data_IF_277551530174
#
_entry.id   IF_277551530174
#
_cell.length_a   1.000
_cell.length_b   1.000
_cell.length_c   1.000
_cell.angle_alpha   90.00
_cell.angle_beta   90.00
_cell.angle_gamma   90.00
#
_symmetry.space_group_name_H-M   'P 1'
#
loop_
_entity.id
_entity.type
_entity.pdbx_description
1 polymer ?
#
# COMPACT_ATOMS: atom_id res chain seq x y z
N UNK A 1 -3.47 -5.86 16.42
CA UNK A 1 -4.03 -5.83 14.31
C UNK A 1 -4.80 -4.27 14.66
N UNK A 2 -4.67 -3.36 13.60
CA UNK A 2 -5.40 -2.29 13.55
C UNK A 2 -6.92 -2.71 13.54
N UNK A 3 -8.14 -1.80 13.94
CA UNK A 3 -9.45 -2.01 13.85
C UNK A 3 -9.90 -1.70 12.15
N UNK A 4 -10.59 -2.20 11.65
CA UNK A 4 -11.04 -1.52 10.38
C UNK A 4 -12.16 -0.41 10.30
N UNK A 5 -12.21 0.54 9.33
CA UNK A 5 -12.82 1.66 9.92
C UNK A 5 -13.68 2.34 9.05
N UNK A 6 -13.81 1.03 8.20
CA UNK A 6 -15.30 0.85 7.51
C UNK A 6 -16.40 -0.21 7.46
N UNK A 7 -16.34 -0.70 9.11
CA UNK A 7 -17.28 -1.79 9.43
C UNK A 7 -19.05 -1.34 9.20
N UNK A 8 -19.05 -0.24 9.30
CA UNK A 8 -20.72 0.82 8.97
C UNK A 8 -20.67 1.47 8.05
N UNK A 9 -20.45 0.67 6.52
CA UNK A 9 -20.45 1.22 5.52
C UNK A 9 -20.89 0.56 4.85
N UNK A 10 -21.47 0.23 3.74
CA UNK A 10 -21.86 -0.49 2.22
C UNK A 10 -20.73 -1.22 1.75
N UNK A 11 -21.05 -2.71 1.96
CA UNK A 11 -19.78 -3.67 1.08
C UNK A 11 -18.98 -3.30 0.19
N UNK A 12 -19.68 -2.50 -0.51
CA UNK A 12 -19.06 -2.04 -1.98
C UNK A 12 -17.90 -0.71 -1.69
N UNK A 13 -18.46 -0.14 -0.51
CA UNK A 13 -17.15 1.06 -0.09
C UNK A 13 -16.13 0.69 1.22
N UNK A 14 -16.07 -0.74 1.54
CA UNK A 14 -15.54 -1.41 2.61
C UNK A 14 -13.80 -1.68 1.74
N UNK A 15 -13.15 -1.50 2.36
CA UNK A 15 -11.54 -2.60 1.66
C UNK A 15 -11.91 -3.91 1.76
N UNK A 16 -11.38 -4.71 0.57
CA UNK A 16 -11.41 -6.43 0.40
C UNK A 16 -11.07 -6.90 2.00
N UNK A 17 -11.49 -7.57 2.30
CA UNK A 17 -10.95 -8.24 3.64
C UNK A 17 -10.12 -9.87 3.29
N UNK A 18 -10.01 -10.25 2.04
CA UNK A 18 -9.07 -11.08 1.52
C UNK A 18 -9.27 -10.68 -0.34
N UNK A 19 -7.61 -10.78 -0.89
CA UNK A 19 -7.88 -10.24 -2.26
C UNK A 19 -6.57 -10.98 -2.71
N UNK A 20 -6.61 -11.14 -4.09
CA UNK A 20 -5.11 -11.36 -4.46
C UNK A 20 -5.00 -10.19 -5.83
N UNK A 21 -3.64 -9.93 -5.53
CA UNK A 21 -3.10 -8.86 -7.09
C UNK A 21 -1.76 -9.41 -7.62
N UNK A 22 -2.10 -9.34 -9.01
CA UNK A 22 -1.04 -9.76 -9.77
C UNK A 22 -0.67 -8.27 -10.44
N UNK A 23 0.67 -8.25 -10.38
CA UNK A 23 2.08 -7.46 -10.88
C UNK A 23 2.20 -7.74 -12.33
N UNK A 24 2.04 -7.82 -13.34
CA UNK A 24 2.24 -7.86 -14.40
C UNK A 24 3.22 -6.86 -15.17
N UNK A 25 4.49 -7.58 -15.21
CA UNK A 25 6.01 -6.53 -16.47
C UNK A 25 5.56 -6.54 -17.36
N UNK A 26 5.56 -5.91 -18.36
CA UNK A 26 5.40 -5.58 -19.51
C UNK A 26 6.53 -5.03 -20.27
N UNK A 27 6.82 -6.06 -21.26
CA UNK A 27 8.18 -5.54 -22.19
C UNK A 27 8.68 -4.34 -22.35
N UNK A 28 7.97 -3.31 -22.34
CA UNK A 28 8.37 -1.80 -22.24
C UNK A 28 8.34 -1.38 -21.01
N UNK A 29 8.95 -2.24 -19.84
CA UNK A 29 8.94 -1.68 -18.22
C UNK A 29 8.13 -1.39 -17.66
N UNK A 30 6.59 -1.01 -18.17
CA UNK A 30 5.50 -0.85 -17.53
C UNK A 30 4.84 -2.05 -16.72
N UNK A 31 4.55 -1.46 -15.89
CA UNK A 31 3.65 -2.44 -14.67
C UNK A 31 2.42 -2.72 -14.81
N UNK A 32 1.21 -3.50 -15.07
CA UNK A 32 0.44 -3.53 -14.73
C UNK A 32 0.13 -4.14 -13.84
N UNK A 33 -1.14 -3.86 -13.00
CA UNK A 33 -1.32 -4.32 -11.92
C UNK A 33 -3.21 -4.09 -11.81
N UNK A 34 -3.08 -5.95 -11.46
CA UNK A 34 -4.55 -6.38 -11.20
C UNK A 34 -4.95 -6.86 -10.30
N UNK A 35 -6.13 -6.58 -9.71
CA UNK A 35 -7.02 -6.97 -8.40
C UNK A 35 -7.58 -7.98 -8.72
N UNK A 36 -8.44 -8.65 -8.24
CA UNK A 36 -8.87 -9.99 -7.64
C UNK A 36 -9.74 -10.31 -6.48
N UNK A 37 -10.70 -10.13 -6.32
CA UNK A 37 -11.35 -10.29 -5.04
C UNK A 37 -12.75 -10.99 -5.36
N UNK A 38 -13.50 -11.51 -4.64
CA UNK A 38 -14.58 -11.73 -4.96
C UNK A 38 -15.38 -10.71 -5.56
N UNK A 39 -15.51 -9.86 -5.77
CA UNK A 39 -16.16 -8.76 -6.67
C UNK A 39 -15.49 -8.66 -8.16
N UNK A 40 -15.02 -9.16 -9.07
CA UNK A 40 -14.76 -9.43 -10.43
C UNK A 40 -13.36 -8.75 -10.48
N UNK A 41 -12.52 -9.41 -11.46
CA UNK A 41 -11.65 -9.15 -11.93
C UNK A 41 -11.55 -7.43 -12.52
N UNK A 42 -10.37 -6.92 -11.83
CA UNK A 42 -9.99 -5.26 -12.69
C UNK A 42 -9.89 -5.43 -13.34
N UNK A 43 -10.06 -4.10 -14.36
CA UNK A 43 -9.00 -3.54 -15.96
C UNK A 43 -8.26 -3.06 -14.86
N UNK A 44 -6.77 -3.48 -15.52
CA UNK A 44 -5.34 -2.65 -14.90
C UNK A 44 -5.39 -1.38 -14.40
N UNK A 45 -5.57 -1.42 -13.05
CA UNK A 45 -5.99 -0.17 -12.21
C UNK A 45 -4.79 0.90 -11.89
N UNK A 46 -3.52 0.60 -12.63
CA UNK A 46 -2.46 2.01 -12.79
C UNK A 46 -1.59 0.68 -13.50
N UNK A 47 -1.04 2.06 -14.49
CA UNK A 47 0.53 1.65 -14.84
C UNK A 47 1.49 1.65 -14.12
N UNK A 48 2.42 1.08 -13.64
CA UNK A 48 3.82 1.70 -12.88
C UNK A 48 4.19 1.75 -13.97
N UNK A 49 4.76 3.46 -14.08
CA UNK A 49 5.07 3.73 -15.42
C UNK A 49 6.70 3.34 -15.15
N UNK A 50 7.62 3.21 -16.20
CA UNK A 50 8.49 3.16 -16.00
C UNK A 50 9.66 4.13 -15.88
N UNK A 51 9.56 5.41 -16.36
CA UNK A 51 9.78 6.85 -15.96
C UNK A 51 9.73 7.07 -14.58
N UNK A 52 8.65 6.32 -13.79
CA UNK A 52 9.02 6.95 -12.38
C UNK A 52 10.11 5.56 -11.63
N UNK A 53 11.15 4.88 -12.57
CA UNK A 53 12.21 3.96 -12.08
C UNK A 53 13.56 5.31 -12.06
N UNK A 54 13.85 5.56 -11.10
CA UNK A 54 14.91 6.45 -11.07
C UNK A 54 16.28 5.27 -10.95
N UNK A 55 16.92 5.42 -11.72
CA UNK A 55 18.13 4.76 -12.09
C UNK A 55 17.84 3.13 -11.98
N UNK A 56 16.95 2.85 -12.25
CA UNK A 56 16.45 1.42 -11.97
C UNK A 56 16.43 0.95 -10.90
N UNK A 57 15.92 2.18 -9.81
CA UNK A 57 15.32 1.80 -8.49
C UNK A 57 14.45 0.61 -7.74
N UNK A 58 13.47 0.16 -9.02
CA UNK A 58 12.30 -0.48 -9.00
C UNK A 58 10.93 0.37 -7.41
N UNK A 59 11.06 1.72 -8.28
CA UNK A 59 10.09 2.34 -7.64
C UNK A 59 8.54 2.58 -8.38
N UNK A 60 8.66 1.81 -9.57
CA UNK A 60 7.34 1.44 -9.96
C UNK A 60 7.08 0.20 -9.27
N UNK A 61 6.92 -0.59 -8.68
CA UNK A 61 6.21 -1.69 -7.89
C UNK A 61 5.86 -1.13 -6.37
N UNK A 62 6.01 0.61 -6.29
CA UNK A 62 5.76 1.10 -4.79
C UNK A 62 4.14 0.93 -4.53
N UNK A 63 3.32 0.16 -5.37
CA UNK A 63 2.20 -0.46 -4.88
C UNK A 63 2.12 -1.87 -3.71
N UNK A 64 3.10 -2.11 -3.76
CA UNK A 64 3.26 -3.24 -3.12
C UNK A 64 3.03 -2.46 -1.78
N UNK A 65 3.73 -1.62 -1.34
CA UNK A 65 3.58 -0.79 0.01
C UNK A 65 2.28 -0.21 0.24
N UNK A 66 1.80 0.88 -0.87
CA UNK A 66 0.24 0.69 -0.35
C UNK A 66 -0.43 -0.55 -0.01
N UNK A 67 -0.54 -1.36 -0.89
CA UNK A 67 -1.22 -3.08 -0.28
C UNK A 67 -0.95 -3.34 1.12
N UNK A 68 0.62 -3.19 1.66
CA UNK A 68 1.28 -3.57 2.44
C UNK A 68 0.20 -2.22 4.12
N UNK A 69 0.18 -1.51 3.34
CA UNK A 69 -0.20 -0.35 4.62
C UNK A 69 -1.76 -0.14 4.35
N UNK A 70 -2.99 -1.06 3.80
CA UNK A 70 -3.97 -1.64 3.76
C UNK A 70 -4.00 -2.71 4.88
N UNK A 71 -3.51 -3.80 4.09
CA UNK A 71 -3.61 -4.86 4.64
C UNK A 71 -3.04 -4.96 6.48
N UNK A 72 -2.27 -4.15 6.38
CA UNK A 72 -1.97 -3.68 8.64
C UNK A 72 -2.43 -2.60 9.08
N UNK A 73 -2.66 -1.43 8.76
CA UNK A 73 -2.79 -0.47 9.20
C UNK A 73 -4.83 -0.41 8.87
N UNK A 74 -5.09 -1.22 7.86
CA UNK A 74 -6.67 -1.00 7.67
C UNK A 74 -6.95 0.21 7.09
N UNK A 75 -5.81 0.96 6.44
CA UNK A 75 -5.97 2.22 5.91
C UNK A 75 -4.72 2.21 4.63
N UNK A 76 -5.91 2.74 3.58
CA UNK A 76 -5.06 3.27 2.36
C UNK A 76 -5.61 4.22 1.50
N UNK A 77 -5.95 5.66 1.10
CA UNK A 77 -6.65 6.35 0.97
C UNK A 77 -6.49 6.00 -1.32
N UNK A 78 -5.30 5.73 -1.33
CA UNK A 78 -4.93 5.72 -2.33
C UNK A 78 -5.21 4.03 -3.00
N UNK A 79 -5.31 3.13 -2.22
CA UNK A 79 -6.03 1.66 -2.82
C UNK A 79 -7.30 1.90 -2.88
N UNK A 80 -8.21 2.41 -1.81
CA UNK A 80 -9.36 3.36 -2.01
C UNK A 80 -9.94 3.75 -3.53
N UNK A 81 -9.17 4.46 -3.92
CA UNK A 81 -9.36 5.62 -4.94
C UNK A 81 -9.11 4.47 -6.26
N UNK A 82 -8.07 4.05 -6.46
CA UNK A 82 -7.65 3.16 -7.70
C UNK A 82 -8.65 1.80 -7.50
N UNK A 83 -9.48 1.53 -6.30
CA UNK A 83 -10.25 0.32 -6.38
C UNK A 83 -11.57 1.03 -6.63
N UNK A 84 -11.74 2.51 -6.67
CA UNK A 84 -13.35 2.78 -6.60
C UNK A 84 -13.99 2.90 -5.54
N UNK A 85 -13.49 2.52 -4.61
CA UNK A 85 -14.20 1.65 -3.10
C UNK A 85 -14.28 2.96 -2.15
N UNK A 86 -13.90 4.65 -2.49
CA UNK A 86 -14.11 5.71 -1.44
C UNK A 86 -15.43 5.17 -0.56
N UNK A 87 -15.42 5.89 0.21
CA UNK A 87 -16.58 5.85 1.01
C UNK A 87 -17.64 7.17 0.55
N UNK A 88 -18.61 7.06 -0.74
CA UNK A 88 -19.53 8.17 -0.76
C UNK A 88 -20.55 8.53 -0.33
N UNK A 89 -20.95 6.99 0.36
CA UNK A 89 -22.34 7.51 0.88
C UNK A 89 -22.27 8.47 1.98
N UNK A 90 -20.87 8.82 2.71
CA UNK A 90 -21.03 10.04 3.82
C UNK A 90 -19.63 11.43 3.41
N UNK A 91 -20.19 12.15 2.61
CA UNK A 91 -19.53 13.30 2.12
C UNK A 91 -18.17 13.88 2.80
N UNK A 92 -18.54 13.50 3.92
CA UNK A 92 -17.26 13.87 4.86
C UNK A 92 -15.83 13.23 4.80
N UNK A 93 -16.20 11.79 4.61
CA UNK A 93 -15.49 10.83 4.13
C UNK A 93 -14.87 10.88 2.52
N UNK A 94 -15.66 10.78 1.91
CA UNK A 94 -15.26 10.96 0.20
C UNK A 94 -14.65 12.57 0.42
N UNK A 95 -14.60 13.30 0.83
CA UNK A 95 -13.50 14.66 0.50
C UNK A 95 -12.75 15.02 1.52
N UNK A 96 -12.79 14.38 2.95
CA UNK A 96 -11.74 14.47 3.62
C UNK A 96 -10.99 13.67 4.45
N UNK A 97 -11.38 12.37 3.82
CA UNK A 97 -10.72 10.99 4.31
C UNK A 97 -10.03 9.83 3.36
N UNK A 98 -11.05 10.27 2.33
CA UNK A 98 -10.90 9.67 1.02
C UNK A 98 -10.29 10.21 -0.41
N UNK A 99 -10.43 11.71 0.08
CA UNK A 99 -10.06 13.08 -0.95
C UNK A 99 -8.54 13.04 -1.22
N UNK A 100 -8.27 13.57 -1.72
CA UNK A 100 -6.91 14.53 -2.53
C UNK A 100 -5.88 14.02 -1.41
N UNK A 101 -6.39 15.18 -0.54
CA UNK A 101 -5.16 15.33 0.61
C UNK A 101 -4.60 14.22 1.35
N UNK A 102 -5.33 12.71 1.29
CA UNK A 102 -5.23 11.86 1.98
C UNK A 102 -4.62 10.76 1.07
N UNK A 103 -4.72 10.87 -0.39
CA UNK A 103 -3.55 10.34 -1.42
C UNK A 103 -2.22 11.03 -1.33
N UNK A 104 -2.37 12.26 -1.39
CA UNK A 104 -0.96 13.31 -1.35
C UNK A 104 -0.06 12.27 0.11
N UNK A 105 -0.87 12.93 1.25
CA UNK A 105 -0.22 12.07 2.44
C UNK A 105 0.28 10.77 2.44
N UNK A 106 -0.34 9.65 1.92
CA UNK A 106 0.13 8.39 1.96
C UNK A 106 1.12 8.37 0.45
N UNK A 107 0.96 8.63 -0.72
CA UNK A 107 2.09 8.92 -1.52
C UNK A 107 3.60 9.53 -1.26
N UNK A 108 2.75 10.55 -0.55
CA UNK A 108 4.24 11.42 0.52
C UNK A 108 5.12 10.35 1.40
N UNK A 109 4.25 9.82 2.31
CA UNK A 109 4.79 8.96 3.59
C UNK A 109 5.62 7.48 2.49
N UNK A 110 5.15 6.88 1.21
CA UNK A 110 5.79 6.23 0.79
C UNK A 110 7.15 6.56 0.26
N UNK A 111 6.70 8.07 -0.80
CA UNK A 111 8.21 8.41 -1.29
C UNK A 111 9.39 8.67 -0.08
N UNK A 112 8.87 9.32 1.03
CA UNK A 112 9.69 9.59 1.79
C UNK A 112 10.11 8.24 2.44
N UNK A 113 10.13 7.09 2.70
CA UNK A 113 10.41 6.01 3.24
C UNK A 113 10.92 5.41 2.34
N UNK A 114 10.81 5.40 1.15
CA UNK A 114 11.78 4.78 0.05
C UNK A 114 12.93 5.12 -0.31
N UNK A 115 12.87 6.79 0.08
CA UNK A 115 14.00 7.51 -0.21
C UNK A 115 14.99 7.17 0.75
N UNK A 116 14.74 7.24 2.45
CA UNK A 116 15.28 6.88 3.93
C UNK A 116 15.76 5.65 3.74
N UNK A 117 15.05 4.73 2.79
CA UNK A 117 15.24 2.60 3.23
C UNK A 117 16.60 2.64 2.30
N UNK A 118 16.96 3.56 1.64
CA UNK A 118 18.31 3.28 0.46
C UNK A 118 19.31 3.31 1.29
N UNK A 119 20.02 3.85 2.49
CA UNK A 119 20.51 4.26 3.60
C UNK A 119 20.91 2.71 4.17
N UNK A 120 19.69 2.02 4.25
CA UNK A 120 19.74 0.68 5.02
C UNK A 120 19.75 -0.67 3.95
N UNK A 121 20.22 -0.82 2.96
CA UNK A 121 19.75 -1.46 1.87
C UNK A 121 18.11 -2.23 1.61
N UNK A 122 17.41 -0.77 1.53
CA UNK A 122 16.03 -1.10 1.74
C UNK A 122 14.99 -2.44 2.76
N UNK A 123 15.96 -2.17 3.52
CA UNK A 123 15.30 -2.53 5.21
C UNK A 123 15.46 -4.42 4.79
N UNK A 124 16.25 -4.68 3.61
CA UNK A 124 16.10 -5.98 3.33
C UNK A 124 16.61 -7.35 4.83
N UNK A 125 17.39 -6.89 5.77
CA UNK A 125 17.91 -7.68 5.95
C UNK A 125 17.52 -6.80 8.03
N UNK A 126 16.38 -6.13 7.94
CA UNK A 126 16.32 -4.83 9.29
C UNK A 126 14.81 -5.75 9.96
N UNK A 127 15.24 -5.85 10.80
CA UNK A 127 13.80 -6.32 11.86
C UNK A 127 13.20 -5.10 12.59
N UNK A 128 13.62 -3.94 12.56
CA UNK A 128 13.13 -2.66 13.04
C UNK A 128 13.54 -1.78 12.12
N UNK A 129 12.80 -0.50 11.94
CA UNK A 129 12.96 0.81 11.18
C UNK A 129 13.35 2.17 12.09
N UNK A 130 14.32 3.03 11.94
CA UNK A 130 14.66 3.72 12.85
C UNK A 130 13.60 5.03 13.13
N UNK A 131 13.50 4.87 14.15
CA UNK A 131 12.94 6.19 15.23
C UNK A 131 12.67 7.10 14.69
N UNK A 132 13.91 7.84 13.85
CA UNK A 132 13.15 9.02 13.35
C UNK A 132 12.52 9.12 12.40
N UNK A 133 12.97 7.94 11.25
CA UNK A 133 11.58 7.56 10.16
C UNK A 133 10.34 7.85 10.49
N UNK A 134 10.30 6.38 11.60
CA UNK A 134 8.65 6.65 12.50
C UNK A 134 7.97 7.86 12.88
N UNK A 135 8.74 8.41 13.28
CA UNK A 135 8.55 9.81 13.75
C UNK A 135 8.18 10.95 12.85
N UNK A 136 8.41 10.82 11.80
CA UNK A 136 8.70 11.52 10.71
C UNK A 136 6.97 11.21 10.32
N UNK A 137 6.89 9.52 9.86
CA UNK A 137 5.58 9.07 9.19
C UNK A 137 4.53 9.34 10.05
N UNK A 138 4.23 9.04 11.48
CA UNK A 138 3.14 9.77 12.50
C UNK A 138 3.06 11.01 12.36
N UNK A 139 3.89 11.89 12.45
CA UNK A 139 4.08 12.98 11.93
C UNK A 139 2.88 13.24 10.27
N UNK A 140 3.58 12.98 9.66
CA UNK A 140 2.42 12.84 8.49
C UNK A 140 1.35 12.41 8.46
N UNK A 141 0.90 11.13 9.29
CA UNK A 141 -0.29 10.69 9.55
C UNK A 141 -1.35 11.11 10.57
N UNK A 142 -0.62 12.39 11.49
CA UNK A 142 -1.31 13.37 12.02
C UNK A 142 -2.46 14.00 11.94
N UNK A 143 -3.03 13.84 10.66
CA UNK A 143 -4.13 14.61 9.96
C UNK A 143 -4.87 13.52 8.95
N UNK A 144 -5.16 12.64 9.82
CA UNK A 144 -5.63 11.15 9.09
C UNK A 144 -6.25 10.45 9.76
N UNK A 145 -7.22 9.83 9.68
CA UNK A 145 -8.15 8.97 10.19
C UNK A 145 -7.40 7.62 11.05
N UNK A 146 -5.89 7.46 10.93
CA UNK A 146 -4.92 6.36 11.30
C UNK A 146 -3.94 7.34 12.66
N UNK A 147 -4.40 8.44 13.19
CA UNK A 147 -3.58 9.45 13.39
C UNK A 147 -3.04 9.05 14.77
N UNK A 148 -3.93 7.91 15.55
CA UNK A 148 -3.57 7.21 17.20
C UNK A 148 -3.28 5.77 16.62
N UNK A 149 -2.86 5.80 15.65
CA UNK A 149 -2.00 3.96 15.17
C UNK A 149 -0.71 3.83 16.21
N UNK A 150 -0.59 3.02 16.95
CA UNK A 150 0.68 2.49 17.26
C UNK A 150 1.81 2.73 16.47
N UNK A 151 2.88 3.17 16.44
CA UNK A 151 4.36 2.95 15.66
C UNK A 151 4.60 1.74 15.28
N UNK A 152 4.47 0.27 16.19
CA UNK A 152 4.84 -0.47 15.87
C UNK A 152 3.65 -1.30 14.74
N UNK A 153 2.89 -1.00 14.21
CA UNK A 153 1.49 -1.63 13.51
C UNK A 153 2.23 -0.70 12.18
N UNK A 154 2.95 0.68 12.30
CA UNK A 154 3.33 0.87 10.69
C UNK A 154 4.84 0.28 10.83
N UNK A 155 5.55 0.56 11.64
CA UNK A 155 6.69 -0.65 11.70
C UNK A 155 6.86 -2.49 11.15
N UNK A 156 6.08 -2.71 11.07
CA UNK A 156 5.36 -4.13 10.58
C UNK A 156 4.76 -3.78 8.93
N UNK A 157 4.18 -2.83 9.19
CA UNK A 157 3.91 -2.25 7.12
C UNK A 157 4.81 -1.85 6.59
N UNK A 158 5.57 -1.57 7.32
CA UNK A 158 6.95 -0.58 6.07
C UNK A 158 7.64 -1.92 6.22
N UNK A 159 8.42 -2.60 6.82
CA UNK A 159 9.05 -3.78 6.87
C UNK A 159 8.47 -5.06 5.93
N UNK A 160 6.94 -5.46 5.98
CA UNK A 160 6.57 -6.56 4.90
C UNK A 160 6.52 -5.89 3.89
N UNK A 161 6.04 -4.64 3.62
CA UNK A 161 5.84 -3.39 2.46
C UNK A 161 7.37 -3.82 1.25
N UNK A 162 8.54 -3.54 1.94
CA UNK A 162 9.28 -3.55 1.41
C UNK A 162 9.48 -5.08 1.19
N UNK A 163 9.91 -6.27 2.12
CA UNK A 163 9.73 -7.76 1.83
C UNK A 163 9.03 -7.80 0.48
N UNK A 164 7.76 -7.80 0.52
CA UNK A 164 7.17 -7.69 -0.75
C UNK A 164 7.65 -7.10 -1.89
N UNK A 165 7.92 -5.81 -2.05
CA UNK A 165 8.40 -4.87 -2.98
C UNK A 165 9.57 -5.85 -3.54
N UNK A 166 10.27 -6.32 -3.02
CA UNK A 166 11.52 -6.92 -3.15
C UNK A 166 11.72 -8.21 -3.71
N UNK A 167 10.59 -9.06 -3.34
CA UNK A 167 10.09 -10.04 -4.34
C UNK A 167 9.53 -9.50 -5.67
N UNK A 168 8.96 -9.00 -5.76
CA UNK A 168 8.44 -8.10 -6.96
C UNK A 168 9.16 -8.10 -7.76
N UNK A 169 9.93 -6.76 -7.52
CA UNK A 169 11.07 -6.24 -8.10
C UNK A 169 12.50 -7.60 -8.90
N UNK A 170 12.73 -8.49 -7.86
CA UNK A 170 13.43 -9.70 -8.21
C UNK A 170 12.94 -10.71 -9.19
N UNK A 171 11.62 -10.75 -9.07
CA UNK A 171 10.88 -11.51 -10.11
C UNK A 171 10.19 -10.90 -11.23
N UNK A 172 10.46 -9.69 -11.12
CA UNK A 172 9.95 -8.81 -12.03
C UNK A 172 8.83 -8.89 -12.27
N UNK A 173 7.42 -8.93 -10.96
CA UNK A 173 6.33 -8.82 -11.10
C UNK A 173 5.87 -9.98 -9.84
N UNK A 174 4.54 -10.73 -10.20
CA UNK A 174 3.96 -11.82 -9.76
C UNK A 174 2.85 -11.66 -8.99
N UNK A 175 2.95 -12.13 -7.90
CA UNK A 175 1.22 -12.57 -7.67
C UNK A 175 1.24 -11.90 -5.91
N UNK A 176 0.76 -10.99 -5.57
CA UNK A 176 0.69 -10.97 -3.98
C UNK A 176 -1.20 -11.48 -3.75
N UNK A 177 -1.03 -11.91 -2.16
CA UNK A 177 -2.15 -12.60 -1.63
C UNK A 177 -2.22 -11.47 -0.27
N UNK A 178 -3.27 -11.00 -0.14
CA UNK A 178 -3.52 -10.17 1.06
C UNK A 178 -4.69 -10.77 2.08
N UNK A 179 -4.64 -10.97 3.09
CA UNK A 179 -5.47 -11.80 4.35
C UNK A 179 -5.50 -10.07 5.09
N UNK A 180 -6.31 -9.30 5.34
CA UNK A 180 -5.93 -8.18 5.80
C UNK A 180 -6.72 -8.94 7.66
N UNK A 181 -7.60 -9.77 7.78
CA UNK A 181 -8.50 -10.22 8.83
C UNK A 181 -7.21 -10.88 10.05
N UNK A 182 -6.27 -11.44 9.16
CA UNK A 182 -4.85 -11.62 10.09
C UNK A 182 -3.88 -10.88 9.60
N UNK A 183 -4.08 -9.63 8.90
CA UNK A 183 -2.90 -8.81 8.67
C UNK A 183 -1.88 -9.37 8.16
N UNK A 184 -2.07 -10.06 6.85
CA UNK A 184 -0.80 -10.71 6.64
C UNK A 184 -1.21 -10.55 4.82
N UNK A 185 0.10 -10.15 4.19
CA UNK A 185 0.33 -10.39 3.05
C UNK A 185 1.54 -10.87 2.61
N UNK A 186 1.77 -11.39 1.01
CA UNK A 186 2.75 -12.44 1.24
C UNK A 186 2.79 -13.02 -0.52
N UNK A 187 4.06 -12.41 -1.12
CA UNK A 187 4.43 -12.98 -2.52
C UNK A 187 4.13 -14.68 -2.86
N UNK A 188 2.76 -15.12 -3.85
CA UNK A 188 2.76 -16.08 -3.99
C UNK A 188 4.21 -16.58 -5.14
N UNK A 189 5.05 -17.82 -5.44
CA UNK A 189 5.77 -18.26 -5.88
C UNK A 189 4.72 -18.70 -6.62
N UNK A 190 5.17 -18.71 -8.29
CA UNK A 190 3.88 -19.11 -9.29
C UNK A 190 4.75 -20.18 -10.50
#
# INVERSE_FOLDING_TARGET
MAKYLDENFDEHEQLPRDLKVYFEHKKNKNVNVYVFNNLKQSIPIRTGEKDWDLNGDYYRFRLAFHFSYMTHLKWSPVIRDIMGIKRRSERVFEKAIDGPRQLIIEEGICSYIFSESKKYDNFYNYSTIPDYILKTVLRFSNYTEIANLKSDIWELSILEGFKIWKQLANNKGGLISLDLDNAKIKYLEV
#
